data_IF_839218682393
#
_entry.id   IF_839218682393
#
_cell.length_a   1.000
_cell.length_b   1.000
_cell.length_c   1.000
_cell.angle_alpha   90.00
_cell.angle_beta   90.00
_cell.angle_gamma   90.00
#
_symmetry.space_group_name_H-M   'P 1'
#
loop_
_entity.id
_entity.type
_entity.pdbx_description
1 polymer ?
#
# COMPACT_ATOMS: atom_id res chain seq x y z
N UNK A 1 -6.66 15.18 6.09
CA UNK A 1 -5.80 13.98 6.40
C UNK A 1 -6.30 12.48 6.93
N UNK A 2 -7.49 12.81 7.36
CA UNK A 2 -8.22 11.36 8.04
C UNK A 2 -8.44 10.45 7.11
N UNK A 3 -9.24 11.03 5.75
CA UNK A 3 -9.61 10.05 4.89
C UNK A 3 -8.14 9.30 4.14
N UNK A 4 -7.32 10.56 3.95
CA UNK A 4 -5.85 9.44 3.05
C UNK A 4 -4.87 8.39 3.99
N UNK A 5 -5.53 9.10 5.71
CA UNK A 5 -4.79 7.97 6.61
C UNK A 5 -5.93 6.76 6.59
N UNK A 6 -6.52 6.57 6.53
CA UNK A 6 -7.88 5.68 6.58
C UNK A 6 -6.83 4.80 4.76
N UNK A 7 -7.18 5.38 3.68
CA UNK A 7 -6.90 5.01 2.82
C UNK A 7 -5.37 3.95 2.42
N UNK A 8 -4.50 4.72 2.89
CA UNK A 8 -3.19 4.79 3.61
C UNK A 8 -2.67 3.41 4.17
N UNK A 9 -3.68 3.63 5.39
CA UNK A 9 -3.59 2.09 6.02
C UNK A 9 -3.82 0.90 5.49
N UNK A 10 -5.02 1.32 4.97
CA UNK A 10 -5.88 -0.17 4.36
C UNK A 10 -4.73 -0.82 3.08
N UNK A 11 -4.08 -0.06 2.32
CA UNK A 11 -3.39 0.27 0.88
C UNK A 11 -2.23 -0.34 1.84
N UNK A 12 -1.32 0.07 2.92
CA UNK A 12 -0.50 -0.65 3.43
C UNK A 12 -0.39 -2.23 3.69
N UNK A 13 -2.31 -2.18 4.35
CA UNK A 13 -2.14 -3.59 4.99
C UNK A 13 -2.28 -4.56 4.17
N UNK A 14 -3.12 -4.32 3.39
CA UNK A 14 -3.23 -5.01 1.89
C UNK A 14 -1.86 -5.65 1.25
N UNK A 15 -1.03 -4.67 0.69
CA UNK A 15 -0.22 -4.73 0.00
C UNK A 15 1.40 -5.25 0.90
N UNK A 16 1.19 -5.31 2.29
CA UNK A 16 2.22 -5.75 3.01
C UNK A 16 1.54 -7.60 3.06
N UNK A 17 0.82 -7.47 3.25
CA UNK A 17 -0.19 -8.95 3.34
C UNK A 17 0.16 -9.68 2.36
N UNK A 18 0.24 -9.04 1.09
CA UNK A 18 0.52 -9.67 -0.38
C UNK A 18 1.82 -9.85 -0.60
N UNK A 19 2.55 -8.66 -0.38
CA UNK A 19 3.86 -9.03 0.08
C UNK A 19 4.89 -10.31 0.69
N UNK A 20 4.40 -10.06 1.76
CA UNK A 20 4.35 -11.41 2.75
C UNK A 20 4.21 -12.49 2.18
N UNK A 21 2.96 -12.81 1.74
CA UNK A 21 2.42 -14.08 0.99
C UNK A 21 3.59 -14.23 0.21
N UNK A 22 3.61 -13.65 -0.80
CA UNK A 22 4.25 -13.96 -1.69
C UNK A 22 5.60 -14.20 -1.72
N UNK A 23 6.31 -13.26 -0.53
CA UNK A 23 7.66 -14.09 -0.27
C UNK A 23 7.68 -15.08 1.09
N UNK A 24 6.89 -15.49 1.19
CA UNK A 24 6.47 -16.97 1.87
C UNK A 24 6.36 -18.46 0.91
N UNK A 25 5.87 -17.77 0.16
CA UNK A 25 5.78 -18.67 -1.21
C UNK A 25 7.04 -18.67 -1.89
N UNK A 26 8.13 -17.52 -2.45
CA UNK A 26 8.95 -17.48 -3.17
C UNK A 26 10.39 -17.59 -2.46
N UNK A 27 10.64 -17.59 -0.79
CA UNK A 27 12.03 -17.30 -0.37
C UNK A 27 11.65 -18.57 1.07
N UNK A 28 10.31 -18.74 1.58
CA UNK A 28 10.21 -19.59 2.60
C UNK A 28 9.87 -18.53 3.45
N UNK A 29 10.37 -16.99 3.40
CA UNK A 29 10.51 -16.12 4.65
C UNK A 29 9.81 -14.88 4.12
N UNK A 30 8.74 -14.86 5.40
CA UNK A 30 7.51 -13.60 4.78
C UNK A 30 8.25 -11.88 5.07
N UNK A 31 9.13 -12.20 5.66
CA UNK A 31 9.33 -10.30 6.03
C UNK A 31 10.54 -9.79 5.04
N UNK A 32 11.03 -10.58 4.09
CA UNK A 32 12.00 -10.26 3.30
C UNK A 32 11.49 -8.65 2.39
N UNK A 33 10.76 -9.08 1.94
CA UNK A 33 10.14 -7.70 1.15
C UNK A 33 9.76 -6.35 2.11
N UNK A 34 9.56 -6.51 3.26
CA UNK A 34 9.64 -5.54 3.89
C UNK A 34 11.23 -5.08 4.52
N UNK A 35 11.52 -5.98 4.82
CA UNK A 35 13.01 -5.87 5.08
C UNK A 35 14.17 -5.05 4.49
N UNK A 36 13.57 -5.74 3.43
CA UNK A 36 14.48 -5.15 2.20
C UNK A 36 14.16 -3.50 2.20
N UNK A 37 13.07 -2.96 3.04
CA UNK A 37 12.96 -1.36 2.56
C UNK A 37 14.02 -0.80 3.18
N UNK A 38 14.22 -1.64 4.77
CA UNK A 38 15.25 -0.80 5.41
C UNK A 38 16.41 -0.10 5.04
N UNK A 39 16.97 -0.37 3.58
CA UNK A 39 18.28 -0.36 2.93
C UNK A 39 18.01 1.35 2.43
N UNK A 40 16.64 1.92 2.51
CA UNK A 40 16.00 3.55 2.11
C UNK A 40 16.57 4.43 3.20
N UNK A 41 16.64 3.63 4.56
CA UNK A 41 17.13 4.47 5.50
C UNK A 41 18.53 4.18 6.15
N UNK A 42 19.27 2.78 5.74
CA UNK A 42 20.79 2.40 6.35
C UNK A 42 21.69 2.62 4.90
N UNK A 43 21.22 2.71 3.98
CA UNK A 43 21.79 2.69 2.62
C UNK A 43 22.56 1.38 2.34
N UNK A 44 23.13 1.16 1.20
CA UNK A 44 23.62 0.05 0.70
C UNK A 44 22.82 -1.20 -0.14
N UNK A 45 22.61 -2.55 -0.22
CA UNK A 45 22.08 -3.57 -0.69
C UNK A 45 20.32 -3.65 0.31
N UNK A 46 19.64 -3.98 -0.63
CA UNK A 46 18.22 -4.42 0.53
C UNK A 46 18.60 -5.61 1.08
N UNK A 47 17.89 -5.43 2.64
CA UNK A 47 18.19 -6.70 3.24
C UNK A 47 17.28 -7.97 3.13
N UNK A 48 17.77 -9.07 3.46
CA UNK A 48 16.85 -10.24 3.74
C UNK A 48 16.89 -10.49 5.05
N UNK A 49 17.33 -10.40 6.51
CA UNK A 49 17.23 -10.71 7.22
C UNK A 49 16.45 -9.71 8.12
N UNK A 50 15.72 -9.74 9.36
CA UNK A 50 14.83 -9.00 10.64
C UNK A 50 15.45 -8.29 11.00
N UNK A 51 16.70 -8.53 10.98
CA UNK A 51 18.06 -7.79 12.49
C UNK A 51 17.64 -8.00 13.40
N UNK A 52 18.06 -7.60 14.64
CA UNK A 52 18.49 -7.84 15.95
C UNK A 52 16.70 -7.11 16.22
N UNK A 53 16.13 -7.98 17.01
CA UNK A 53 15.29 -8.05 17.62
C UNK A 53 13.60 -7.23 16.68
N UNK A 54 13.95 -7.81 15.13
CA UNK A 54 13.16 -7.54 13.64
C UNK A 54 12.98 -5.66 13.71
N UNK A 55 14.26 -5.70 13.97
CA UNK A 55 14.46 -3.85 13.57
C UNK A 55 14.06 -3.77 11.89
N UNK A 56 14.42 -4.52 11.12
CA UNK A 56 14.14 -4.58 9.74
C UNK A 56 12.88 -4.56 9.47
N UNK A 57 11.93 -5.54 9.95
CA UNK A 57 10.42 -5.61 9.79
C UNK A 57 10.02 -4.22 9.94
N UNK A 58 10.03 -3.91 11.19
CA UNK A 58 9.41 -3.14 11.85
C UNK A 58 9.60 -1.80 10.88
N UNK A 59 10.93 -1.39 10.56
CA UNK A 59 11.32 -0.04 10.22
C UNK A 59 11.09 -0.29 8.90
N UNK A 60 11.27 -1.24 7.77
CA UNK A 60 10.32 -1.33 6.96
C UNK A 60 9.13 -1.31 6.30
N UNK A 61 8.24 -1.71 7.40
CA UNK A 61 6.73 -1.68 7.48
C UNK A 61 6.59 -0.26 7.78
N UNK A 62 7.15 0.41 8.91
CA UNK A 62 6.78 1.99 9.04
C UNK A 62 7.03 3.01 7.85
N UNK A 63 8.22 2.42 7.32
CA UNK A 63 8.45 3.37 5.75
C UNK A 63 7.32 2.86 4.59
N UNK A 64 7.09 1.23 4.53
CA UNK A 64 6.18 1.09 3.77
C UNK A 64 4.55 2.12 3.93
N UNK A 65 4.24 2.04 5.52
CA UNK A 65 3.10 2.28 5.53
C UNK A 65 3.51 4.09 5.17
N UNK A 66 4.30 4.68 5.66
CA UNK A 66 4.35 6.49 5.31
C UNK A 66 4.37 6.56 3.73
N UNK A 67 4.78 5.32 2.84
CA UNK A 67 4.95 5.85 1.50
C UNK A 67 3.37 5.65 1.33
N UNK A 68 2.87 4.41 1.51
CA UNK A 68 1.14 4.26 1.20
C UNK A 68 0.11 5.33 2.05
N UNK A 69 0.64 6.12 3.20
CA UNK A 69 -0.27 7.30 3.33
C UNK A 69 -0.02 8.50 2.63
N UNK A 70 1.05 8.69 1.66
CA UNK A 70 1.49 9.80 0.81
C UNK A 70 1.10 9.22 -0.25
N UNK A 71 1.12 8.15 -1.15
CA UNK A 71 0.01 8.21 -2.44
C UNK A 71 -1.02 7.73 -2.32
N UNK A 72 -1.81 7.71 -0.98
CA UNK A 72 -2.96 7.64 -0.79
C UNK A 72 -3.67 9.32 -0.50
N UNK A 73 -2.43 10.55 -0.77
CA UNK A 73 -3.08 11.63 -0.28
C UNK A 73 -3.71 11.85 -1.95
N UNK A 74 -2.78 11.83 -2.90
CA UNK A 74 -2.80 11.68 -4.19
C UNK A 74 -4.54 10.74 -4.80
N UNK A 75 -4.18 9.89 -3.91
CA UNK A 75 -5.52 9.14 -4.31
C UNK A 75 -6.75 9.94 -3.48
N UNK A 76 -7.12 10.26 -2.66
CA UNK A 76 -8.48 10.76 -2.49
C UNK A 76 -8.87 12.62 -2.81
N UNK A 77 -7.00 13.11 -2.73
CA UNK A 77 -7.63 14.35 -3.54
C UNK A 77 -8.02 14.25 -5.34
N UNK A 78 -7.37 13.72 -5.77
CA UNK A 78 -7.77 13.37 -7.36
C UNK A 78 -9.22 12.70 -7.78
N UNK A 79 -9.39 11.54 -6.74
CA UNK A 79 -10.35 10.65 -7.22
C UNK A 79 -11.39 10.63 -6.09
N UNK A 80 -11.26 10.59 -4.64
CA UNK A 80 -11.91 10.58 -3.42
C UNK A 80 -13.44 10.76 -3.93
N UNK A 81 -14.10 12.06 -4.38
CA UNK A 81 -15.24 12.23 -4.25
C UNK A 81 -15.62 11.29 -5.45
N UNK A 82 -15.13 10.83 -6.30
CA UNK A 82 -15.82 10.06 -7.68
C UNK A 82 -15.79 8.98 -6.90
N UNK A 83 -14.78 8.41 -6.37
CA UNK A 83 -14.55 6.99 -5.60
C UNK A 83 -15.70 6.77 -4.75
N UNK A 84 -16.43 7.76 -3.87
CA UNK A 84 -17.48 7.33 -2.77
C UNK A 84 -18.67 7.43 -3.76
N UNK A 85 -18.77 7.60 -5.68
CA UNK A 85 -20.07 7.65 -5.86
C UNK A 85 -19.94 5.85 -6.71
N UNK A 86 -18.88 5.49 -7.05
CA UNK A 86 -18.65 4.24 -7.98
C UNK A 86 -17.65 3.48 -7.62
N UNK A 87 -17.76 1.88 -7.54
CA UNK A 87 -16.65 0.83 -7.24
C UNK A 87 -16.06 1.29 -8.42
N UNK A 88 -16.63 1.54 -9.79
CA UNK A 88 -15.45 1.52 -11.04
C UNK A 88 -14.80 2.70 -10.47
N UNK A 89 -15.25 3.62 -10.37
CA UNK A 89 -14.54 4.91 -10.16
C UNK A 89 -13.27 4.90 -8.83
N UNK A 90 -13.52 3.89 -7.95
CA UNK A 90 -12.58 3.81 -7.29
C UNK A 90 -11.61 2.83 -7.38
N UNK A 91 -11.76 2.11 -7.92
CA UNK A 91 -11.05 1.21 -8.49
C UNK A 91 -9.86 1.71 -9.70
N UNK A 92 -10.91 2.11 -10.75
CA UNK A 92 -9.69 3.14 -11.82
C UNK A 92 -8.97 4.26 -11.27
N UNK A 93 -9.33 4.70 -9.91
CA UNK A 93 -8.75 6.19 -9.41
C UNK A 93 -7.48 5.98 -8.84
N UNK A 94 -7.88 4.47 -7.89
CA UNK A 94 -6.57 3.57 -7.09
C UNK A 94 -5.60 3.14 -7.90
N UNK A 95 -5.79 2.43 -9.13
CA UNK A 95 -5.03 1.48 -10.29
C UNK A 95 -4.50 2.23 -10.83
N UNK A 96 -4.59 3.92 -10.96
CA UNK A 96 -3.85 5.11 -11.63
C UNK A 96 -2.95 5.43 -10.92
N UNK A 97 -3.29 5.26 -9.33
CA UNK A 97 -2.18 5.49 -8.87
C UNK A 97 -1.32 4.76 -8.07
N UNK A 98 -1.51 3.75 -7.97
CA UNK A 98 -0.80 2.39 -7.75
C UNK A 98 0.00 2.35 -9.15
N UNK A 99 -0.71 2.55 -10.09
CA UNK A 99 0.51 2.14 -11.40
C UNK A 99 1.53 3.85 -11.64
N UNK A 100 0.72 4.55 -11.06
CA UNK A 100 1.91 5.98 -10.58
C UNK A 100 3.11 5.70 -9.72
N UNK A 101 2.97 5.00 -8.31
CA UNK A 101 3.63 4.42 -7.37
C UNK A 101 4.37 3.64 -8.05
N UNK A 102 4.13 2.84 -9.04
CA UNK A 102 4.90 1.68 -9.60
C UNK A 102 6.61 2.07 -10.62
N UNK A 103 5.69 3.61 -11.23
CA UNK A 103 6.26 4.27 -12.03
C UNK A 103 7.45 4.60 -11.49
N UNK A 104 6.96 5.64 -10.23
CA UNK A 104 7.95 6.18 -9.95
C UNK A 104 8.80 5.27 -9.05
N UNK A 105 8.27 4.32 -8.15
CA UNK A 105 9.42 3.80 -7.38
C UNK A 105 10.55 3.09 -7.82
N UNK A 106 10.30 2.77 -9.21
CA UNK A 106 11.05 2.10 -9.71
C UNK A 106 11.56 2.60 -11.06
N UNK A 107 11.60 3.50 -11.80
CA UNK A 107 11.96 4.21 -12.71
C UNK A 107 12.29 5.82 -12.38
N UNK A 108 11.92 6.09 -11.53
CA UNK A 108 11.78 7.88 -11.66
C UNK A 108 12.77 7.91 -10.66
N UNK A 109 13.01 7.01 -9.39
CA UNK A 109 13.60 7.28 -7.73
C UNK A 109 14.68 6.77 -8.19
N UNK A 110 16.01 7.47 -7.59
CA UNK A 110 17.58 6.72 -7.65
C UNK A 110 17.19 5.30 -7.14
N UNK A 111 18.38 4.40 -7.44
CA UNK A 111 18.52 3.07 -7.10
C UNK A 111 17.89 3.07 -5.51
N UNK A 112 18.80 3.94 -4.43
CA UNK A 112 18.72 3.98 -3.13
C UNK A 112 17.29 4.33 -2.71
N UNK A 113 16.50 4.83 -3.28
CA UNK A 113 15.01 4.75 -2.67
C UNK A 113 14.28 3.80 -3.30
N UNK A 114 14.19 2.69 -4.26
CA UNK A 114 13.54 1.98 -4.16
C UNK A 114 13.23 0.99 -3.12
N UNK A 115 11.68 0.74 -3.80
CA UNK A 115 11.55 -0.12 -2.03
C UNK A 115 12.43 -1.42 -2.03
N UNK A 116 12.95 -2.15 -2.75
CA UNK A 116 13.64 -3.53 -2.84
C UNK A 116 13.51 -4.44 -3.27
N UNK A 117 11.90 -4.12 -3.22
CA UNK A 117 11.18 -5.52 -3.65
C UNK A 117 11.38 -6.45 -4.48
N UNK A 118 11.78 -5.82 -5.89
CA UNK A 118 12.51 -6.67 -6.90
C UNK A 118 13.63 -7.66 -6.39
N UNK A 119 14.41 -7.48 -5.16
CA UNK A 119 15.56 -8.38 -4.65
C UNK A 119 15.19 -9.35 -4.27
N UNK A 120 13.78 -9.28 -4.00
CA UNK A 120 13.41 -10.69 -3.47
C UNK A 120 11.33 -11.13 -3.74
N UNK A 121 11.04 -10.75 -5.05
CA UNK A 121 9.72 -11.09 -5.27
C UNK A 121 10.20 -10.90 -6.47
N UNK A 122 9.15 -11.78 -7.84
CA UNK A 122 8.99 -12.11 -8.63
C UNK A 122 8.15 -10.60 -9.42
N UNK A 123 8.46 -10.87 -11.03
CA UNK A 123 7.98 -9.41 -11.23
C UNK A 123 5.75 -9.82 -11.29
N UNK A 124 4.95 -10.93 -11.34
CA UNK A 124 4.03 -11.40 -10.91
C UNK A 124 4.08 -11.06 -9.05
N UNK A 125 4.70 -11.20 -8.11
CA UNK A 125 4.29 -10.82 -6.87
C UNK A 125 4.14 -9.52 -6.89
N UNK A 126 5.47 -8.70 -7.63
CA UNK A 126 5.50 -7.69 -7.65
C UNK A 126 3.83 -6.55 -7.99
N UNK A 127 3.53 -7.06 -9.19
CA UNK A 127 2.06 -6.74 -9.75
C UNK A 127 0.93 -7.19 -8.91
N UNK A 128 0.59 -8.10 -7.87
CA UNK A 128 -0.36 -8.68 -7.09
C UNK A 128 -0.02 -7.70 -6.18
N UNK A 129 1.17 -7.09 -5.13
CA UNK A 129 1.50 -6.59 -4.46
C UNK A 129 1.09 -4.57 -4.33
N UNK A 130 1.29 -4.52 -5.80
CA UNK A 130 0.64 -2.92 -6.18
C UNK A 130 -0.87 -3.13 -6.54
N UNK A 131 -1.44 -4.27 -6.96
CA UNK A 131 -2.61 -4.66 -7.31
C UNK A 131 -3.35 -4.01 -6.10
N UNK A 132 -2.55 -5.25 -4.63
CA UNK A 132 -3.78 -4.99 -3.64
C UNK A 132 -3.17 -3.53 -2.70
N UNK A 133 -2.44 -2.86 -3.07
CA UNK A 133 -2.37 -1.78 -2.35
C UNK A 133 -3.49 -0.86 -3.29
N UNK A 134 -3.55 -0.99 -4.66
CA UNK A 134 -5.27 -0.27 -5.11
C UNK A 134 -6.11 -0.69 -4.66
N UNK A 135 -6.57 -1.79 -4.47
CA UNK A 135 -7.42 -2.40 -3.44
C UNK A 135 -7.93 -2.24 -2.32
N UNK A 136 -7.12 -1.73 -1.40
CA UNK A 136 -6.69 -1.33 -0.60
C UNK A 136 -7.27 0.17 -0.51
N UNK A 137 -6.77 1.13 -1.32
CA UNK A 137 -7.07 2.37 -1.34
C UNK A 137 -8.71 2.32 -1.56
N UNK A 138 -8.98 1.73 -2.47
CA UNK A 138 -10.59 1.51 -2.78
C UNK A 138 -11.23 1.15 -1.85
N UNK A 139 -11.49 0.17 -1.53
CA UNK A 139 -11.95 -0.37 -0.04
C UNK A 139 -12.58 0.66 0.48
N UNK A 140 -11.16 1.25 1.65
CA UNK A 140 -11.14 2.26 2.11
C UNK A 140 -12.16 3.71 1.85
N UNK A 141 -12.21 3.71 0.49
CA UNK A 141 -13.58 5.00 0.19
C UNK A 141 -14.67 4.16 0.25
N UNK A 142 -15.17 3.01 -0.30
CA UNK A 142 -16.13 2.46 -0.32
C UNK A 142 -16.70 2.20 0.91
N UNK A 143 -15.82 1.55 2.08
CA UNK A 143 -16.87 1.30 3.44
C UNK A 143 -16.69 3.09 4.01
N UNK A 144 -16.13 3.82 3.75
CA UNK A 144 -16.44 5.37 4.32
C UNK A 144 -17.57 5.81 3.26
N UNK A 145 -17.88 5.52 1.90
CA UNK A 145 -19.28 5.93 1.88
C UNK A 145 -20.47 5.03 1.84
N UNK A 146 -19.97 3.97 2.84
CA UNK A 146 -21.30 2.67 3.35
C UNK A 146 -21.81 3.44 4.80
N UNK A 147 -20.94 3.87 5.01
CA UNK A 147 -20.44 4.38 6.62
C UNK A 147 -21.46 5.98 6.31
N UNK A 148 -21.21 6.68 5.71
CA UNK A 148 -22.11 7.74 5.43
C UNK A 148 -23.75 7.77 5.32
N UNK A 149 -23.47 7.31 4.16
CA UNK A 149 -25.05 6.37 4.28
C UNK A 149 -26.02 6.06 5.34
N UNK A 150 -25.30 4.63 6.14
CA UNK A 150 -25.78 4.09 7.14
C UNK A 150 -26.52 5.73 8.53
N UNK A 151 -25.08 6.12 8.80
CA UNK A 151 -25.20 7.31 10.01
C UNK A 151 -26.48 8.60 9.15
N UNK A 152 -26.92 8.72 7.74
CA UNK A 152 -27.78 9.57 6.81
C UNK A 152 -28.96 9.00 6.90
N UNK A 153 -29.64 7.27 7.24
CA UNK A 153 -30.62 6.79 7.30
C UNK A 153 -31.31 7.29 9.07
N UNK A 154 -31.21 7.72 9.86
CA UNK A 154 -32.29 7.42 11.06
C UNK A 154 -32.85 6.25 10.76
N UNK A 155 -32.82 5.93 11.57
CA UNK A 155 -34.07 4.69 12.33
C UNK A 155 -34.78 5.84 12.74
N UNK A 156 -35.89 5.78 11.92
CA UNK A 156 -37.02 6.15 12.75
C UNK A 156 -38.49 5.34 13.04
N UNK A 157 -38.68 5.66 14.50
CA UNK A 157 -39.32 4.55 15.09
C UNK A 157 -40.80 5.42 15.03
N UNK A 158 -41.14 5.13 14.74
CA UNK A 158 -43.10 4.92 14.12
C UNK A 158 -43.90 5.68 15.60
#
# INVERSE_FOLDING_TARGET
MTRAAASGLAGSAASALVAMACSRLENAHAARPLNAVTHIYDGGAPRADDGRRGRNTALGLAIHTGASVWWALFYEQLFGARARRSAAHALGGAGAIAAAAYVVDYFIVARRFRPGFEAFLSPRSMFAVYAALAVGFAAASLSSRERRAARRSPAGPA
#
